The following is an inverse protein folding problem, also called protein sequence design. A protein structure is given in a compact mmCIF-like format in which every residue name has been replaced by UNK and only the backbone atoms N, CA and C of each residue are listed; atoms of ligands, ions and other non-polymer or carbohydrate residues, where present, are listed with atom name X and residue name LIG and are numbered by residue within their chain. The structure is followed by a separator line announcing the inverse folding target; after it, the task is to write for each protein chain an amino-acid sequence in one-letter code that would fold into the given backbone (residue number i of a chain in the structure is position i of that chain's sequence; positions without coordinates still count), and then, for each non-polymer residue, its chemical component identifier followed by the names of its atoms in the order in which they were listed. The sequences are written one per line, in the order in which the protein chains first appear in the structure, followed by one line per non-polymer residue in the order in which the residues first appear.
data_IF_082426542980
#
_entry.id   IF_082426542980
#
_cell.length_a   1.000
_cell.length_b   1.000
_cell.length_c   1.000
_cell.angle_alpha   90.00
_cell.angle_beta   90.00
_cell.angle_gamma   90.00
#
_symmetry.space_group_name_H-M   'P 1'
#
loop_
_entity.id
_entity.type
_entity.pdbx_description
1 polymer ?
#
# COMPACT_ATOMS: atom_id res chain seq x y z
N UNK A 1 -21.68 7.99 53.89
CA UNK A 1 -21.19 9.34 54.13
C UNK A 1 -19.47 8.57 54.02
N UNK A 2 -18.98 9.40 52.90
CA UNK A 2 -18.45 10.52 52.14
C UNK A 2 -18.56 10.99 50.82
N UNK A 3 -19.21 11.89 50.46
CA UNK A 3 -19.08 12.72 49.44
C UNK A 3 -17.63 13.89 49.35
N UNK A 4 -16.88 13.74 47.87
CA UNK A 4 -16.36 14.96 47.36
C UNK A 4 -14.85 14.21 46.25
N UNK A 5 -14.82 15.12 45.35
CA UNK A 5 -14.64 16.41 45.04
C UNK A 5 -15.38 16.47 43.46
N UNK A 6 -16.51 17.36 43.27
CA UNK A 6 -16.63 17.95 41.99
C UNK A 6 -15.77 19.09 42.08
N UNK A 7 -15.04 19.58 40.87
CA UNK A 7 -15.06 20.56 40.16
C UNK A 7 -14.43 21.80 40.84
N UNK A 8 -13.34 21.62 39.24
CA UNK A 8 -12.92 23.35 38.79
C UNK A 8 -12.13 23.21 38.01
N UNK A 9 -12.29 23.72 36.56
CA UNK A 9 -11.29 23.49 35.68
C UNK A 9 -11.84 24.15 34.00
N UNK A 10 -12.93 25.30 34.47
CA UNK A 10 -13.32 25.67 32.97
C UNK A 10 -12.29 26.81 32.35
N UNK A 11 -12.68 26.70 30.68
CA UNK A 11 -12.39 27.76 30.30
C UNK A 11 -11.06 28.60 30.15
N UNK A 12 -10.00 28.14 28.99
CA UNK A 12 -8.80 29.25 28.59
C UNK A 12 -8.58 28.73 26.62
N UNK A 13 -8.51 29.01 25.65
CA UNK A 13 -9.00 29.92 24.98
C UNK A 13 -9.10 29.48 23.98
N UNK A 14 -10.07 30.60 23.31
CA UNK A 14 -10.26 30.39 21.39
C UNK A 14 -9.78 31.15 20.86
N UNK A 15 -8.09 31.44 20.21
CA UNK A 15 -7.96 32.28 19.50
C UNK A 15 -7.83 31.63 17.32
N UNK A 16 -8.90 31.76 17.19
CA UNK A 16 -9.27 33.37 15.93
C UNK A 16 -8.03 33.03 15.69
N UNK A 17 -8.09 32.78 14.05
CA UNK A 17 -8.24 33.93 12.53
C UNK A 17 -6.99 34.55 12.51
N UNK A 18 -6.08 34.26 11.34
CA UNK A 18 -5.88 35.39 10.70
C UNK A 18 -5.17 34.25 9.54
N UNK A 19 -5.98 34.38 7.95
CA UNK A 19 -5.54 34.37 6.41
C UNK A 19 -3.72 34.13 6.61
N UNK A 20 -3.70 33.10 5.47
CA UNK A 20 -2.69 33.26 4.70
C UNK A 20 -2.66 32.21 3.60
N UNK A 21 -3.70 31.45 2.79
CA UNK A 21 -3.78 32.44 1.41
C UNK A 21 -2.69 32.74 0.72
N UNK A 22 -2.33 31.90 -0.68
CA UNK A 22 -1.09 31.75 -0.85
C UNK A 22 0.41 30.54 -1.06
N UNK A 23 0.43 30.15 -1.27
CA UNK A 23 1.08 28.87 -2.69
C UNK A 23 0.44 28.62 -3.49
N UNK A 24 -0.31 28.91 -4.55
CA UNK A 24 -0.49 27.53 -5.31
C UNK A 24 1.25 27.52 -6.39
N UNK A 25 1.77 26.79 -6.28
CA UNK A 25 3.20 26.83 -7.68
C UNK A 25 1.81 26.57 -9.11
N UNK A 26 1.46 27.23 -9.67
CA UNK A 26 1.51 27.41 -11.01
C UNK A 26 2.35 27.27 -11.65
N UNK A 27 3.27 26.55 -11.50
CA UNK A 27 4.60 26.33 -12.43
C UNK A 27 4.99 25.00 -13.06
N UNK A 28 4.68 24.48 -14.15
CA UNK A 28 4.89 25.07 -15.26
C UNK A 28 4.29 24.02 -16.82
N UNK A 29 3.52 25.04 -17.32
CA UNK A 29 3.67 24.15 -18.91
C UNK A 29 4.38 24.94 -19.56
N UNK A 30 5.67 23.60 -19.91
CA UNK A 30 6.51 24.44 -21.07
C UNK A 30 7.65 23.22 -21.50
N UNK A 31 7.61 22.71 -22.27
CA UNK A 31 7.93 21.61 -22.99
C UNK A 31 7.57 20.85 -24.18
N UNK A 32 7.02 21.53 -25.23
CA UNK A 32 6.89 20.83 -26.74
C UNK A 32 8.02 21.12 -27.52
N UNK A 33 8.65 19.82 -27.85
CA UNK A 33 10.36 20.05 -27.98
C UNK A 33 10.09 18.22 -28.81
N UNK A 34 9.39 18.20 -29.97
CA UNK A 34 9.69 17.73 -30.95
C UNK A 34 10.95 17.20 -31.72
N UNK A 35 12.21 16.88 -32.13
CA UNK A 35 12.74 16.66 -33.45
C UNK A 35 12.24 15.27 -34.16
N UNK A 36 11.64 15.77 -35.37
CA UNK A 36 12.12 14.49 -36.32
C UNK A 36 13.77 14.48 -36.80
N UNK A 37 13.64 12.70 -36.18
CA UNK A 37 15.41 12.91 -36.67
C UNK A 37 15.02 11.17 -37.24
N UNK A 38 15.07 10.87 -38.35
CA UNK A 38 14.56 9.52 -39.30
C UNK A 38 16.19 8.67 -39.31
N UNK A 39 16.38 8.07 -38.83
CA UNK A 39 17.43 6.92 -39.29
C UNK A 39 16.66 5.68 -39.44
N UNK A 40 16.59 5.64 -40.97
CA UNK A 40 16.51 4.17 -41.58
C UNK A 40 18.26 3.35 -41.26
N UNK A 41 18.16 2.93 -40.35
CA UNK A 41 19.08 1.45 -40.26
C UNK A 41 17.97 0.30 -40.85
N UNK A 42 18.61 -0.33 -42.03
CA UNK A 42 17.99 -1.17 -42.46
C UNK A 42 19.75 -2.37 -41.55
N UNK A 43 18.38 -2.78 -40.83
CA UNK A 43 19.58 -4.21 -40.02
C UNK A 43 19.05 -5.47 -40.07
N UNK A 44 19.24 -6.49 -41.18
CA UNK A 44 18.76 -7.53 -41.45
C UNK A 44 19.36 -8.93 -40.61
N UNK A 45 17.99 -9.38 -39.92
CA UNK A 45 18.08 -10.74 -39.10
C UNK A 45 18.46 -10.85 -38.14
N UNK A 46 18.31 -11.26 -36.80
CA UNK A 46 17.66 -13.22 -36.89
C UNK A 46 16.22 -13.28 -36.58
N UNK A 47 16.40 -14.58 -37.07
CA UNK A 47 14.81 -15.66 -36.91
C UNK A 47 13.96 -14.89 -35.82
N UNK A 48 13.09 -14.52 -36.20
CA UNK A 48 11.40 -14.61 -34.89
C UNK A 48 11.58 -16.07 -34.74
N UNK A 49 11.80 -16.24 -33.39
CA UNK A 49 11.69 -17.50 -32.77
C UNK A 49 9.86 -17.39 -32.31
N UNK A 50 9.46 -18.22 -33.41
CA UNK A 50 8.04 -18.62 -33.09
C UNK A 50 7.80 -18.53 -31.59
N UNK A 51 6.97 -17.55 -31.14
CA UNK A 51 6.63 -17.52 -30.19
C UNK A 51 5.43 -18.29 -30.41
N UNK A 52 5.14 -19.71 -29.47
CA UNK A 52 4.07 -20.52 -29.32
C UNK A 52 2.85 -19.58 -28.94
N UNK A 53 1.42 -19.63 -29.84
CA UNK A 53 0.81 -18.71 -28.95
C UNK A 53 0.37 -19.33 -27.61
N UNK A 54 0.32 -18.47 -26.90
CA UNK A 54 0.39 -18.77 -25.49
C UNK A 54 -0.84 -19.27 -25.29
N UNK A 55 -0.99 -20.04 -24.04
CA UNK A 55 -1.74 -21.24 -23.35
C UNK A 55 -3.03 -20.12 -23.04
N UNK A 56 -4.65 -19.53 -23.34
CA UNK A 56 -5.55 -19.34 -23.09
C UNK A 56 -5.13 -18.66 -21.31
N UNK A 57 -5.15 -17.52 -21.42
CA UNK A 57 -4.93 -16.85 -20.16
C UNK A 57 -6.61 -17.02 -19.73
N UNK A 58 -5.70 -17.18 -18.20
CA UNK A 58 -6.86 -17.83 -17.33
C UNK A 58 -8.08 -16.52 -16.96
N UNK A 59 -8.96 -15.77 -16.67
CA UNK A 59 -9.08 -14.98 -16.53
C UNK A 59 -10.04 -14.53 -15.37
N UNK A 60 -10.17 -15.78 -14.68
CA UNK A 60 -11.03 -15.97 -13.33
C UNK A 60 -9.51 -15.72 -12.35
N UNK A 61 -8.48 -16.55 -12.68
CA UNK A 61 -6.97 -16.12 -11.60
C UNK A 61 -6.54 -14.65 -11.90
N UNK A 62 -6.90 -13.85 -13.34
CA UNK A 62 -6.40 -12.69 -12.88
C UNK A 62 -7.32 -12.08 -12.82
N UNK A 63 -8.85 -12.33 -12.30
CA UNK A 63 -9.43 -11.84 -11.59
C UNK A 63 -9.52 -11.55 -9.95
N UNK A 64 -8.84 -13.12 -9.92
CA UNK A 64 -8.72 -13.32 -8.69
C UNK A 64 -7.20 -12.40 -7.77
N UNK A 65 -6.26 -12.41 -8.69
CA UNK A 65 -5.43 -11.76 -8.48
C UNK A 65 -5.59 -9.91 -8.53
N UNK A 66 -6.10 -9.66 -9.20
CA UNK A 66 -6.32 -8.07 -9.24
C UNK A 66 -7.48 -7.64 -7.84
N UNK A 67 -8.62 -8.40 -7.30
CA UNK A 67 -8.91 -8.68 -6.05
C UNK A 67 -8.05 -8.27 -4.90
N UNK A 68 -6.98 -9.74 -4.76
CA UNK A 68 -5.86 -9.64 -3.98
C UNK A 68 -4.51 -8.43 -3.86
N UNK A 69 -4.90 -7.70 -5.06
CA UNK A 69 -3.85 -6.68 -4.94
C UNK A 69 -4.70 -5.20 -4.19
N UNK A 70 -5.78 -5.38 -4.89
CA UNK A 70 -7.07 -4.18 -4.17
C UNK A 70 -6.79 -4.19 -2.68
N UNK A 71 -7.11 -5.76 -1.90
CA UNK A 71 -7.14 -6.42 -0.61
C UNK A 71 -5.79 -5.28 -0.08
N UNK A 72 -4.92 -6.09 -0.66
CA UNK A 72 -3.43 -5.26 0.19
C UNK A 72 -3.32 -3.35 -0.05
N UNK A 73 -3.51 -3.47 -1.46
CA UNK A 73 -3.66 -2.00 -1.52
C UNK A 73 -4.71 -1.18 -0.71
N UNK A 74 -5.77 -1.49 0.41
CA UNK A 74 -6.64 -1.19 0.82
C UNK A 74 -5.94 -1.39 2.48
N UNK A 75 -5.44 -2.14 2.78
CA UNK A 75 -5.36 -2.96 4.25
C UNK A 75 -3.26 -1.94 4.27
N UNK A 76 -2.24 -1.75 3.22
CA UNK A 76 -1.50 -0.94 3.70
C UNK A 76 -1.77 0.86 3.79
N UNK A 77 -3.03 1.04 3.01
CA UNK A 77 -3.51 2.70 3.69
C UNK A 77 -3.86 2.40 4.75
N UNK A 78 -4.65 1.61 5.81
CA UNK A 78 -5.28 1.01 6.91
C UNK A 78 -4.54 1.53 7.46
N UNK A 79 -2.71 0.75 7.59
CA UNK A 79 -1.78 0.71 8.26
C UNK A 79 -1.18 2.05 8.26
N UNK A 80 -0.97 2.68 6.68
CA UNK A 80 -0.15 4.39 6.90
C UNK A 80 -1.40 5.01 8.01
N UNK A 81 -2.41 4.46 7.75
CA UNK A 81 -3.35 5.71 8.18
C UNK A 81 -3.18 5.67 9.85
N UNK A 82 -2.76 4.30 10.76
CA UNK A 82 -2.68 4.31 11.51
C UNK A 82 -1.37 4.64 12.69
N UNK A 83 -0.28 4.56 11.62
CA UNK A 83 1.12 5.67 11.86
C UNK A 83 0.74 6.97 12.05
N UNK A 84 0.24 7.62 10.71
CA UNK A 84 0.06 9.16 11.04
C UNK A 84 -0.50 9.32 12.35
N UNK A 85 -1.59 8.52 12.96
CA UNK A 85 -2.40 8.80 14.12
C UNK A 85 -1.31 8.70 15.32
N UNK A 86 -0.48 7.21 15.32
CA UNK A 86 0.30 6.86 16.74
C UNK A 86 1.39 7.52 16.28
N UNK A 87 2.05 8.07 14.96
CA UNK A 87 3.44 8.09 15.01
C UNK A 87 4.27 6.48 15.00
N UNK A 88 3.57 5.57 15.00
CA UNK A 88 4.33 4.39 15.54
C UNK A 88 3.36 3.23 14.92
N UNK A 89 3.98 2.20 14.28
CA UNK A 89 3.06 0.92 14.36
C UNK A 89 3.18 0.13 15.32
N UNK A 90 3.47 0.19 16.26
CA UNK A 90 3.19 -0.14 17.36
C UNK A 90 1.83 -0.37 17.90
N UNK A 91 1.73 -1.77 18.63
CA UNK A 91 0.34 -2.25 18.74
C UNK A 91 -0.65 -2.46 17.57
N UNK A 92 -0.05 -2.37 16.45
CA UNK A 92 -0.92 -2.72 15.30
C UNK A 92 -0.94 -4.31 15.02
N UNK A 93 -2.18 -4.99 14.77
CA UNK A 93 -2.77 -6.54 15.29
C UNK A 93 -3.92 -6.67 14.12
N UNK A 94 -4.61 -7.38 13.91
CA UNK A 94 -5.80 -7.86 13.43
C UNK A 94 -6.98 -6.72 14.04
N UNK A 95 -7.06 -6.88 15.06
CA UNK A 95 -8.29 -6.31 16.04
C UNK A 95 -8.04 -4.90 15.48
N UNK A 96 -6.86 -4.56 15.90
CA UNK A 96 -6.50 -2.70 15.58
C UNK A 96 -7.25 -2.43 13.93
N UNK A 97 -6.27 -2.96 13.08
CA UNK A 97 -6.68 -3.41 11.45
C UNK A 97 -8.26 -3.29 11.47
N UNK A 98 -9.09 -4.19 11.74
CA UNK A 98 -10.12 -4.30 11.49
C UNK A 98 -11.16 -3.54 12.00
N UNK A 99 -10.51 -2.48 13.08
CA UNK A 99 -11.31 -1.39 13.16
C UNK A 99 -11.33 -0.77 12.35
N UNK A 100 -10.36 -0.06 11.32
CA UNK A 100 -10.26 0.80 10.22
C UNK A 100 -10.77 -0.02 9.16
N UNK A 101 -10.55 -0.54 8.49
CA UNK A 101 -11.05 -1.65 7.33
C UNK A 101 -11.87 -2.70 7.86
N UNK A 102 -13.30 -2.79 8.21
CA UNK A 102 -14.06 -3.92 8.71
C UNK A 102 -14.74 -4.70 7.26
N UNK A 103 -14.49 -4.48 6.29
CA UNK A 103 -14.82 -5.41 5.41
C UNK A 103 -13.33 -6.10 5.04
N UNK A 104 -12.08 -6.18 5.33
CA UNK A 104 -11.30 -6.66 5.28
C UNK A 104 -10.67 -7.63 6.63
N UNK A 105 -10.72 -8.58 6.71
CA UNK A 105 -10.04 -9.73 7.25
C UNK A 105 -8.51 -10.35 7.74
N UNK A 106 -8.06 -9.70 8.67
CA UNK A 106 -6.82 -9.83 9.67
C UNK A 106 -6.32 -10.95 10.03
N UNK A 107 -4.97 -11.44 10.21
CA UNK A 107 -4.34 -12.49 10.85
C UNK A 107 -3.08 -12.49 11.02
N UNK A 108 -2.66 -12.74 11.76
CA UNK A 108 -1.30 -12.77 11.86
C UNK A 108 -0.81 -14.62 12.11
N UNK A 109 -1.76 -15.51 11.56
CA UNK A 109 -1.56 -17.03 10.83
C UNK A 109 -0.86 -16.99 9.45
N UNK A 110 -0.19 -17.71 9.09
CA UNK A 110 0.13 -18.06 7.72
C UNK A 110 -1.39 -17.22 6.68
N UNK A 111 -0.55 -16.72 5.44
CA UNK A 111 -1.15 -15.85 4.57
C UNK A 111 -2.37 -17.26 3.74
N UNK A 112 -3.58 -16.76 3.83
CA UNK A 112 -4.89 -17.42 3.11
C UNK A 112 -5.37 -16.39 2.03
N UNK A 113 -6.05 -17.11 0.80
CA UNK A 113 -6.84 -15.64 -0.17
C UNK A 113 -7.71 -15.61 0.74
N UNK A 114 -7.87 -14.14 0.15
CA UNK A 114 -8.83 -13.17 0.94
C UNK A 114 -8.92 -12.51 2.89
N UNK A 115 -7.72 -12.83 2.85
CA UNK A 115 -7.53 -12.71 4.29
C UNK A 115 -5.73 -12.18 4.37
N UNK A 116 -5.73 -10.98 4.91
CA UNK A 116 -4.44 -10.20 4.83
C UNK A 116 -3.36 -10.54 6.18
N UNK A 117 -2.78 -11.31 6.12
CA UNK A 117 -1.60 -11.14 7.16
C UNK A 117 -0.66 -10.57 7.61
N UNK A 118 -0.42 -10.44 8.31
CA UNK A 118 0.28 -9.29 9.08
C UNK A 118 1.64 -10.32 9.86
N UNK A 119 2.53 -10.02 9.23
CA UNK A 119 3.66 -10.74 9.12
C UNK A 119 4.92 -10.51 9.79
N UNK A 120 4.81 -9.21 9.57
CA UNK A 120 6.18 -8.34 10.53
C UNK A 120 5.81 -6.94 11.13
N UNK A 121 5.57 -6.66 12.19
CA UNK A 121 5.39 -5.42 13.20
C UNK A 121 6.69 -4.72 13.35
N UNK A 122 7.02 -3.48 13.77
CA UNK A 122 7.88 -3.08 14.47
C UNK A 122 7.74 -1.65 14.54
N UNK A 123 7.99 -0.80 15.62
CA UNK A 123 7.56 0.78 15.72
C UNK A 123 7.66 1.48 14.50
N UNK A 124 8.27 1.19 13.13
CA UNK A 124 8.69 2.07 12.34
C UNK A 124 8.30 1.02 10.50
N UNK A 125 8.06 -0.42 11.05
CA UNK A 125 7.76 -1.08 9.67
C UNK A 125 6.25 -1.69 10.43
N UNK A 126 5.98 -2.28 9.09
CA UNK A 126 5.07 -3.55 9.28
C UNK A 126 4.82 -4.04 7.74
N UNK A 127 4.56 -5.48 7.68
CA UNK A 127 4.41 -6.12 6.47
C UNK A 127 3.40 -6.91 6.62
N UNK A 128 2.57 -6.96 5.47
CA UNK A 128 1.31 -7.65 4.72
C UNK A 128 1.23 -8.36 4.00
N UNK A 129 0.58 -9.79 4.38
CA UNK A 129 0.77 -10.56 2.75
C UNK A 129 -0.73 -10.86 2.62
N UNK A 130 -0.83 -11.43 1.51
CA UNK A 130 -2.22 -12.58 1.23
C UNK A 130 -1.73 -13.23 -0.05
N UNK A 131 -2.45 -14.31 0.05
CA UNK A 131 -2.54 -15.46 -0.84
C UNK A 131 -3.11 -15.25 -1.85
N UNK A 132 -2.84 -15.95 -3.14
CA UNK A 132 -3.69 -15.99 -4.23
C UNK A 132 -4.82 -17.35 -4.26
N UNK A 133 -5.42 -17.58 -4.82
CA UNK A 133 -5.94 -18.34 -5.21
C UNK A 133 -5.36 -19.49 -6.08
N UNK A 134 -4.32 -19.28 -6.86
CA UNK A 134 -3.03 -20.53 -7.71
C UNK A 134 -2.24 -20.67 -6.76
N UNK A 135 -2.11 -20.00 -5.27
CA UNK A 135 -0.90 -20.16 -4.50
C UNK A 135 -0.02 -19.42 -4.22
N UNK A 136 0.02 -18.09 -5.07
CA UNK A 136 0.95 -17.66 -5.04
C UNK A 136 1.37 -15.80 -4.18
N UNK A 137 2.17 -15.34 -3.92
CA UNK A 137 2.16 -14.54 -2.38
C UNK A 137 2.26 -13.12 -2.93
N UNK A 138 1.20 -12.29 -2.61
CA UNK A 138 1.34 -10.68 -2.89
C UNK A 138 1.59 -9.80 -0.87
N UNK A 139 2.76 -9.37 -1.14
CA UNK A 139 3.09 -8.56 -0.47
C UNK A 139 2.84 -7.12 -0.23
N UNK A 140 2.58 -6.09 0.63
CA UNK A 140 3.16 -4.95 0.95
C UNK A 140 3.62 -4.46 1.66
N UNK A 141 4.51 -3.70 2.20
CA UNK A 141 5.38 -3.17 3.50
C UNK A 141 5.60 -1.79 3.59
N UNK A 142 5.37 -1.05 4.50
CA UNK A 142 5.85 0.14 4.69
C UNK A 142 7.07 0.04 5.74
N UNK A 143 7.76 1.08 5.62
CA UNK A 143 8.43 1.70 6.71
C UNK A 143 8.39 3.09 6.49
N UNK A 144 7.98 3.88 7.72
CA UNK A 144 7.71 5.00 7.70
C UNK A 144 6.71 5.48 6.74
N UNK A 145 6.73 6.61 5.59
CA UNK A 145 6.33 6.98 4.40
C UNK A 145 6.82 6.21 3.19
N UNK A 146 7.79 5.28 3.34
CA UNK A 146 7.92 4.30 2.14
C UNK A 146 7.09 3.09 2.07
N UNK A 147 6.73 3.27 0.92
CA UNK A 147 5.76 1.88 0.42
C UNK A 147 6.33 1.04 -0.51
N UNK A 148 6.79 -0.37 -0.16
CA UNK A 148 7.05 -1.47 -1.39
C UNK A 148 6.04 -2.02 -1.34
N UNK A 149 6.17 -3.34 -2.78
CA UNK A 149 5.35 -4.27 -2.94
C UNK A 149 5.95 -5.25 -3.79
N UNK A 150 5.28 -6.76 -3.97
CA UNK A 150 6.52 -7.75 -3.96
C UNK A 150 5.40 -9.03 -4.22
N UNK A 151 5.91 -9.92 -4.96
CA UNK A 151 5.19 -11.23 -5.05
C UNK A 151 5.77 -12.25 -4.06
N UNK A 152 5.89 -12.24 -3.03
CA UNK A 152 6.69 -13.05 -1.86
C UNK A 152 5.98 -13.33 -0.73
N UNK A 153 5.95 -14.33 -0.15
CA UNK A 153 5.67 -14.34 1.57
C UNK A 153 6.78 -13.98 2.25
N UNK A 154 6.80 -12.27 2.19
CA UNK A 154 7.35 -11.18 2.74
C UNK A 154 7.56 -11.65 4.24
N UNK A 155 8.63 -11.60 5.30
CA UNK A 155 8.47 -11.00 6.95
C UNK A 155 9.40 -9.96 7.20
N UNK A 156 9.53 -9.18 5.91
CA UNK A 156 10.62 -8.15 6.64
C UNK A 156 10.09 -7.29 4.88
N UNK A 157 10.04 -5.81 5.33
CA UNK A 157 10.17 -4.73 3.97
C UNK A 157 11.31 -5.51 2.94
N UNK A 158 12.26 -5.66 3.08
CA UNK A 158 13.30 -5.60 2.20
C UNK A 158 13.25 -6.98 1.44
N UNK A 159 12.41 -7.73 2.27
CA UNK A 159 11.89 -9.07 1.17
C UNK A 159 10.70 -8.96 -0.08
N UNK A 160 9.65 -8.16 0.67
CA UNK A 160 8.66 -6.98 -0.26
C UNK A 160 9.14 -6.79 -1.22
N UNK A 161 9.51 -6.99 -1.85
CA UNK A 161 10.21 -5.85 -3.71
C UNK A 161 9.56 -6.74 -4.71
N UNK A 162 10.58 -6.19 -5.93
CA UNK A 162 9.90 -5.95 -6.84
C UNK A 162 8.43 -6.12 -7.93
N UNK A 163 7.61 -5.70 -7.34
CA UNK A 163 6.30 -4.80 -7.60
C UNK A 163 5.15 -6.19 -7.42
N UNK A 164 4.57 -5.52 -8.45
CA UNK A 164 3.59 -6.70 -8.96
C UNK A 164 2.93 -6.67 -10.64
N UNK A 165 4.17 -6.41 -11.43
CA UNK A 165 4.32 -6.20 -12.30
C UNK A 165 4.77 -7.62 -13.33
#
# INVERSE_FOLDING_TARGET
MERGEAGRGLIVGMALAAALAWIVPTVFLEGSGAPPGAELAAGAGPAAAATSPGAPADPVGRAAEVRAQAELNEAIRVSQTFFAEHGSYAGFGPEVAGGFAPALRFTTASPTPGVVSIRGVSPTTVVLVTATEDGAYLCAAAQGDVVSFGRSDARSPAACSGGWG
#
